data_IF_819178790552
#
_entry.id   IF_819178790552
#
_cell.length_a   1.000
_cell.length_b   1.000
_cell.length_c   1.000
_cell.angle_alpha   90.00
_cell.angle_beta   90.00
_cell.angle_gamma   90.00
#
_symmetry.space_group_name_H-M   'P 1'
#
loop_
_entity.id
_entity.type
_entity.pdbx_description
1 polymer ?
#
# COMPACT_ATOMS: atom_id res chain seq x y z
N UNK A 1 10.13 49.74 -16.43
CA UNK A 1 8.79 49.80 -14.92
C UNK A 1 9.08 48.59 -13.72
N UNK A 2 9.29 49.22 -12.90
CA UNK A 2 9.41 48.55 -11.41
C UNK A 2 7.44 48.21 -11.67
N UNK A 3 6.86 46.80 -11.69
CA UNK A 3 5.49 46.54 -11.34
C UNK A 3 5.91 46.55 -9.65
N UNK A 4 5.77 47.23 -9.24
CA UNK A 4 5.34 46.89 -7.39
C UNK A 4 4.05 46.02 -7.25
N UNK A 5 4.63 44.76 -6.60
CA UNK A 5 3.61 43.33 -6.25
C UNK A 5 3.81 44.05 -5.16
N UNK A 6 2.64 44.61 -4.61
CA UNK A 6 2.06 45.49 -3.46
C UNK A 6 1.49 43.67 -2.97
N UNK A 7 2.06 43.13 -2.14
CA UNK A 7 1.99 42.18 -0.86
C UNK A 7 0.45 42.53 -0.07
N UNK A 8 -0.43 42.06 -0.31
CA UNK A 8 -2.12 42.29 -0.20
C UNK A 8 -1.77 41.20 1.92
N UNK A 9 -1.97 41.87 2.91
CA UNK A 9 -1.74 41.74 3.68
C UNK A 9 -2.48 40.19 4.54
N UNK A 10 -1.43 39.70 5.00
CA UNK A 10 -1.55 38.22 5.33
C UNK A 10 -2.39 37.91 6.02
N UNK A 11 -3.44 37.51 5.68
CA UNK A 11 -4.78 37.27 6.22
C UNK A 11 -4.52 35.60 6.61
N UNK A 12 -4.69 35.37 7.42
CA UNK A 12 -4.73 33.57 8.15
C UNK A 12 -5.70 33.07 7.37
N UNK A 13 -5.34 31.98 6.56
CA UNK A 13 -6.33 31.82 5.81
C UNK A 13 -6.29 30.32 7.02
N UNK A 14 -7.31 30.41 8.28
CA UNK A 14 -7.70 28.63 8.48
C UNK A 14 -8.67 27.96 7.44
N UNK A 15 -8.18 27.00 7.22
CA UNK A 15 -9.41 26.30 6.27
C UNK A 15 -10.50 26.25 7.28
N UNK A 16 -12.17 26.23 7.07
CA UNK A 16 -13.05 25.74 7.68
C UNK A 16 -13.06 24.59 8.17
N UNK A 17 -13.35 23.55 9.36
CA UNK A 17 -13.33 22.73 9.90
C UNK A 17 -14.07 21.60 8.92
N UNK A 18 -14.76 21.89 7.90
CA UNK A 18 -14.90 20.64 6.75
C UNK A 18 -13.68 20.69 5.84
N UNK A 19 -13.36 21.75 5.73
CA UNK A 19 -11.95 21.39 4.52
C UNK A 19 -10.96 20.41 4.85
N UNK A 20 -10.90 21.02 6.45
CA UNK A 20 -9.67 20.11 7.03
C UNK A 20 -10.62 18.64 7.31
N UNK A 21 -11.67 18.74 7.50
CA UNK A 21 -12.33 16.84 7.47
C UNK A 21 -12.14 16.50 6.04
N UNK A 22 -12.37 17.11 5.20
CA UNK A 22 -12.00 16.18 3.81
C UNK A 22 -10.37 15.75 3.18
N UNK A 23 -9.14 16.76 3.80
CA UNK A 23 -8.32 16.51 3.52
C UNK A 23 -7.91 15.25 4.32
N UNK A 24 -7.90 14.94 5.84
CA UNK A 24 -8.01 14.03 6.85
C UNK A 24 -8.78 13.22 5.97
N UNK A 25 -9.79 12.83 5.94
CA UNK A 25 -10.17 11.49 4.78
C UNK A 25 -9.42 11.16 3.31
N UNK A 26 -9.35 12.31 2.72
CA UNK A 26 -8.20 11.79 1.54
C UNK A 26 -7.08 11.66 1.90
N UNK A 27 -6.68 12.27 2.65
CA UNK A 27 -4.92 11.17 3.38
C UNK A 27 -5.24 10.00 3.80
N UNK A 28 -5.92 9.54 4.60
CA UNK A 28 -6.41 8.31 5.14
C UNK A 28 -6.90 7.24 4.54
N UNK A 29 -7.30 7.67 3.22
CA UNK A 29 -7.75 6.87 1.90
C UNK A 29 -6.21 6.56 1.22
N UNK A 30 -5.50 7.75 0.56
CA UNK A 30 -4.36 7.38 -0.32
C UNK A 30 -3.09 7.11 0.51
N UNK A 31 -3.01 7.33 1.79
CA UNK A 31 -1.67 6.99 2.36
C UNK A 31 -1.51 5.55 2.64
N UNK A 32 -2.21 4.47 2.23
CA UNK A 32 -2.02 2.87 2.53
C UNK A 32 -1.42 2.77 1.07
N UNK A 33 -1.61 3.83 -0.13
CA UNK A 33 -0.76 3.60 -1.20
C UNK A 33 0.18 4.18 -1.62
N UNK A 34 -0.23 5.40 -0.83
CA UNK A 34 1.81 6.80 -1.15
C UNK A 34 3.04 5.34 -0.04
N UNK A 35 2.58 4.88 1.03
CA UNK A 35 3.50 3.98 1.75
C UNK A 35 3.49 2.69 1.77
N UNK A 36 2.66 2.31 0.54
CA UNK A 36 3.13 1.08 0.19
C UNK A 36 4.76 1.00 -0.33
N UNK A 37 4.85 1.61 -1.08
CA UNK A 37 6.39 1.67 -1.66
C UNK A 37 7.44 1.56 -0.55
N UNK A 38 7.34 2.33 -0.24
CA UNK A 38 8.25 2.76 1.29
C UNK A 38 8.41 2.03 1.63
N UNK A 39 7.41 0.93 2.49
CA UNK A 39 7.31 -0.65 3.36
C UNK A 39 7.69 -1.66 2.71
N UNK A 40 7.87 -1.51 1.53
CA UNK A 40 7.96 -2.76 0.41
C UNK A 40 9.50 -3.30 0.73
N UNK A 41 10.42 -2.62 0.89
CA UNK A 41 11.60 -3.03 1.23
C UNK A 41 12.10 -4.02 2.71
N UNK A 42 11.36 -3.41 3.67
CA UNK A 42 10.93 -4.28 5.11
C UNK A 42 10.48 -6.06 4.69
N UNK A 43 8.86 -5.16 4.63
CA UNK A 43 8.15 -6.68 3.75
C UNK A 43 9.17 -8.02 2.80
N UNK A 44 10.10 -7.22 2.13
CA UNK A 44 10.72 -8.36 1.47
C UNK A 44 11.92 -9.11 2.23
N UNK A 45 12.61 -8.01 3.23
CA UNK A 45 13.64 -8.63 4.16
C UNK A 45 13.00 -9.82 5.37
N UNK A 46 11.34 -9.03 5.69
CA UNK A 46 10.72 -10.11 6.89
C UNK A 46 10.44 -11.53 6.20
N UNK A 47 10.09 -11.60 4.47
CA UNK A 47 9.70 -12.08 3.61
C UNK A 47 10.59 -13.56 3.39
N UNK A 48 11.66 -12.88 3.03
CA UNK A 48 12.67 -13.51 2.86
C UNK A 48 13.44 -14.28 4.29
N UNK A 49 13.19 -13.84 4.96
CA UNK A 49 13.14 -14.16 6.68
C UNK A 49 12.66 -15.78 6.86
N UNK A 50 11.18 -15.03 6.84
CA UNK A 50 10.22 -16.21 6.96
C UNK A 50 10.44 -17.51 6.21
N UNK A 51 10.83 -16.96 5.11
CA UNK A 51 10.84 -18.27 3.89
C UNK A 51 11.97 -19.09 4.32
N UNK A 52 13.30 -18.69 4.40
CA UNK A 52 14.70 -18.69 5.03
C UNK A 52 14.68 -20.45 6.63
N UNK A 53 13.21 -19.72 7.30
CA UNK A 53 13.49 -20.36 8.89
C UNK A 53 12.48 -21.45 8.51
N UNK A 54 11.84 -21.59 7.88
CA UNK A 54 10.93 -22.90 7.52
C UNK A 54 11.02 -23.44 6.40
N UNK A 55 12.66 -23.45 5.56
CA UNK A 55 13.18 -23.89 5.03
C UNK A 55 13.58 -25.15 5.94
N UNK A 56 14.71 -24.16 6.86
CA UNK A 56 15.49 -24.78 7.92
C UNK A 56 14.82 -25.48 8.76
N UNK A 57 13.61 -24.98 9.05
CA UNK A 57 12.94 -25.75 10.14
C UNK A 57 11.95 -27.54 9.29
N UNK A 58 11.62 -27.12 7.98
CA UNK A 58 11.38 -28.77 7.00
C UNK A 58 12.49 -29.10 7.21
N UNK A 59 13.60 -28.67 6.71
CA UNK A 59 15.10 -29.71 6.52
C UNK A 59 15.58 -30.51 7.87
N UNK A 60 15.30 -29.50 9.16
CA UNK A 60 15.06 -30.00 10.45
C UNK A 60 14.51 -31.51 10.67
N UNK A 61 12.85 -31.08 10.86
CA UNK A 61 12.44 -32.24 11.13
C UNK A 61 12.08 -33.19 9.79
N UNK A 62 12.67 -32.51 8.55
CA UNK A 62 12.62 -34.42 7.81
C UNK A 62 13.63 -34.93 8.11
N UNK A 63 15.10 -34.57 8.36
CA UNK A 63 16.26 -35.25 9.15
C UNK A 63 15.81 -36.11 10.24
N UNK A 64 15.53 -35.37 11.12
CA UNK A 64 15.02 -36.13 12.28
C UNK A 64 13.89 -37.27 12.16
N UNK A 65 12.99 -37.12 11.12
CA UNK A 65 11.95 -38.28 10.72
C UNK A 65 13.04 -39.40 10.10
N UNK A 66 13.79 -38.66 9.46
CA UNK A 66 14.83 -40.03 8.55
C UNK A 66 15.79 -41.08 9.52
N UNK A 67 16.29 -39.58 10.76
CA UNK A 67 17.08 -41.01 11.88
C UNK A 67 16.43 -41.49 12.61
N UNK A 68 15.38 -41.11 12.89
CA UNK A 68 13.45 -42.17 13.61
C UNK A 68 13.37 -43.29 13.11
N UNK A 69 13.16 -43.00 11.52
CA UNK A 69 13.03 -44.25 10.50
C UNK A 69 13.63 -45.41 10.34
N UNK A 70 15.10 -44.82 10.35
CA UNK A 70 16.56 -45.71 10.24
C UNK A 70 17.09 -46.01 11.32
N UNK A 71 16.31 -45.75 12.73
CA UNK A 71 16.81 -46.60 14.06
C UNK A 71 15.41 -47.53 14.43
N UNK A 72 14.85 -47.75 13.44
CA UNK A 72 13.44 -49.04 13.36
C UNK A 72 13.89 -49.46 12.97
N UNK A 73 15.18 -49.46 11.97
CA UNK A 73 15.83 -50.73 10.69
C UNK A 73 16.67 -51.48 11.35
N UNK A 74 17.13 -51.08 12.85
CA UNK A 74 17.72 -52.38 13.67
C UNK A 74 17.87 -53.35 14.02
N UNK A 75 18.54 -54.14 14.17
CA UNK A 75 17.90 -55.97 14.92
C UNK A 75 18.13 -55.80 16.44
N UNK A 76 17.22 -56.28 17.19
CA UNK A 76 16.97 -56.26 18.42
C UNK A 76 16.44 -54.92 19.18
N UNK A 77 15.49 -54.83 18.44
CA UNK A 77 13.99 -54.07 19.30
C UNK A 77 12.73 -54.96 19.47
N UNK A 78 12.76 -54.24 20.90
CA UNK A 78 11.15 -54.76 21.07
C UNK A 78 10.12 -54.71 20.49
N UNK A 79 8.76 -55.03 20.29
CA UNK A 79 8.12 -54.91 19.85
C UNK A 79 7.39 -53.29 20.18
N UNK A 80 7.37 -52.94 21.64
CA UNK A 80 6.93 -52.16 22.60
C UNK A 80 7.40 -51.07 22.12
N UNK A 81 9.29 -51.21 22.24
CA UNK A 81 9.99 -50.09 21.58
C UNK A 81 9.58 -49.97 20.10
N UNK A 82 9.31 -50.16 19.07
CA UNK A 82 8.79 -50.39 17.69
C UNK A 82 7.52 -48.95 17.48
N UNK A 83 6.80 -49.63 18.61
CA UNK A 83 5.41 -49.21 18.55
C UNK A 83 5.11 -47.79 18.98
N UNK A 84 6.01 -47.66 20.11
CA UNK A 84 6.21 -46.18 20.52
C UNK A 84 7.09 -45.25 19.93
N UNK A 85 7.76 -45.85 18.87
CA UNK A 85 8.62 -45.00 17.95
C UNK A 85 8.00 -44.58 17.10
N UNK A 86 7.00 -45.24 16.67
CA UNK A 86 6.19 -45.11 15.50
C UNK A 86 4.59 -44.12 15.45
N UNK A 87 4.49 -44.03 17.13
CA UNK A 87 3.61 -43.10 17.69
C UNK A 87 4.31 -41.46 17.55
N UNK A 88 5.33 -41.47 18.06
CA UNK A 88 6.23 -40.45 18.04
C UNK A 88 6.59 -39.91 16.94
N UNK A 89 6.98 -40.82 15.81
CA UNK A 89 6.95 -40.56 14.25
C UNK A 89 5.80 -39.62 13.88
N UNK A 90 4.35 -40.18 14.01
CA UNK A 90 3.31 -40.09 13.28
C UNK A 90 2.52 -38.50 13.93
N UNK A 91 3.13 -38.04 15.32
CA UNK A 91 3.48 -36.96 15.69
C UNK A 91 3.96 -35.75 15.20
N UNK A 92 5.38 -36.05 14.49
CA UNK A 92 6.05 -35.09 14.10
C UNK A 92 5.53 -33.74 12.73
N UNK A 93 4.53 -34.21 12.47
CA UNK A 93 3.85 -34.07 11.20
C UNK A 93 3.21 -32.43 11.73
N UNK A 94 2.25 -32.86 12.58
CA UNK A 94 1.68 -31.74 13.68
C UNK A 94 2.33 -31.13 14.64
N UNK A 95 3.30 -31.45 14.98
CA UNK A 95 4.33 -30.29 15.61
C UNK A 95 5.09 -29.61 14.87
N UNK A 96 5.41 -29.85 13.48
CA UNK A 96 6.08 -29.10 12.27
C UNK A 96 5.12 -28.19 12.21
N UNK A 97 3.29 -27.96 11.90
CA UNK A 97 2.86 -27.17 11.53
C UNK A 97 2.31 -25.99 12.73
N UNK A 98 2.14 -26.21 13.66
CA UNK A 98 2.28 -25.97 15.31
C UNK A 98 3.83 -24.69 14.90
N UNK A 99 5.61 -25.16 14.94
CA UNK A 99 6.35 -24.38 14.52
C UNK A 99 6.33 -23.79 13.33
N UNK A 100 5.18 -23.84 12.67
CA UNK A 100 5.36 -23.00 11.20
C UNK A 100 4.62 -21.44 11.83
N UNK A 101 3.23 -22.05 12.48
CA UNK A 101 2.71 -20.83 12.74
C UNK A 101 2.87 -20.38 13.69
N UNK A 102 3.74 -20.34 14.43
CA UNK A 102 4.82 -19.74 15.55
C UNK A 102 5.65 -18.85 14.53
N UNK A 103 6.13 -19.36 13.63
CA UNK A 103 6.99 -18.56 12.41
C UNK A 103 5.99 -17.60 11.91
N UNK A 104 5.39 -17.84 11.48
CA UNK A 104 4.23 -17.32 10.65
C UNK A 104 3.74 -16.25 11.47
N UNK A 105 3.46 -16.46 13.18
CA UNK A 105 3.00 -15.42 14.08
C UNK A 105 4.15 -14.41 14.03
N UNK A 106 5.77 -15.04 14.60
CA UNK A 106 6.49 -14.22 14.52
C UNK A 106 7.28 -13.19 13.50
N UNK A 107 6.95 -13.69 12.11
CA UNK A 107 7.03 -12.71 10.82
C UNK A 107 5.91 -12.09 10.72
N UNK A 108 4.97 -12.22 11.09
CA UNK A 108 3.97 -11.23 10.76
C UNK A 108 3.63 -9.82 10.98
N UNK A 109 3.59 -8.97 10.29
CA UNK A 109 3.53 -7.22 10.30
C UNK A 109 2.54 -6.50 10.48
N UNK A 110 2.61 -5.99 11.86
CA UNK A 110 1.18 -4.89 11.77
C UNK A 110 1.77 -3.50 11.78
N UNK A 111 1.25 -2.66 10.98
CA UNK A 111 1.76 -1.50 10.09
C UNK A 111 0.24 -0.49 10.90
N UNK A 112 0.63 0.58 11.69
CA UNK A 112 -0.30 1.34 11.93
C UNK A 112 0.02 3.06 11.49
N UNK A 113 -0.74 3.41 11.18
CA UNK A 113 -0.79 4.89 10.19
C UNK A 113 -1.70 5.62 11.04
N UNK A 114 -1.00 6.97 11.21
CA UNK A 114 -1.70 8.02 12.34
C UNK A 114 -1.28 9.31 11.65
N UNK A 115 -2.28 10.25 11.30
CA UNK A 115 -2.04 11.70 11.13
C UNK A 115 -1.62 12.16 12.08
N UNK A 116 -0.24 12.71 12.14
CA UNK A 116 0.05 13.27 13.66
C UNK A 116 -0.30 14.59 13.72
N UNK A 117 0.04 14.96 12.38
CA UNK A 117 -0.10 17.13 12.38
C UNK A 117 0.07 17.07 11.22
N UNK A 118 -0.59 18.15 10.62
CA UNK A 118 -0.63 19.00 9.24
C UNK A 118 -0.09 20.56 9.18
N UNK A 119 0.70 20.99 8.27
CA UNK A 119 1.14 22.16 8.30
C UNK A 119 0.39 22.91 7.14
N UNK A 120 0.21 23.69 7.27
CA UNK A 120 -0.81 24.91 6.32
C UNK A 120 0.25 25.81 5.66
N UNK A 121 0.70 25.84 4.51
CA UNK A 121 1.81 26.29 3.46
C UNK A 121 0.88 27.20 2.76
N UNK A 122 1.70 28.87 2.85
CA UNK A 122 1.10 29.47 1.74
C UNK A 122 2.21 30.26 0.66
N UNK A 123 1.83 29.52 -0.36
CA UNK A 123 2.73 29.52 -1.71
C UNK A 123 2.15 30.50 -2.89
N UNK A 124 3.25 31.38 -3.43
CA UNK A 124 2.70 32.01 -4.94
C UNK A 124 2.55 30.34 -5.39
N UNK A 125 1.19 30.47 -6.42
CA UNK A 125 1.12 29.58 -7.20
C UNK A 125 0.46 30.15 -8.49
N UNK A 126 0.93 29.75 -9.76
CA UNK A 126 -0.07 29.89 -11.00
C UNK A 126 -1.12 29.13 -11.58
N UNK A 127 -2.23 29.54 -11.85
CA UNK A 127 -3.45 29.16 -12.06
C UNK A 127 -3.22 29.18 -13.51
N UNK A 128 -3.56 27.94 -14.30
CA UNK A 128 -3.59 27.55 -15.07
C UNK A 128 -4.45 27.08 -15.96
N UNK A 129 -5.76 27.96 -16.14
CA UNK A 129 -7.53 27.67 -16.79
C UNK A 129 -7.35 27.43 -18.01
N UNK A 130 -7.38 25.70 -17.89
CA UNK A 130 -7.87 25.09 -19.22
C UNK A 130 -8.98 24.73 -19.53
N UNK A 131 -9.87 25.08 -20.74
CA UNK A 131 -11.06 24.33 -21.48
C UNK A 131 -11.29 23.54 -22.33
N UNK A 132 -12.10 22.52 -21.57
CA UNK A 132 -11.72 21.23 -22.14
C UNK A 132 -13.05 20.91 -22.62
N UNK A 133 -13.27 20.35 -24.17
CA UNK A 133 -15.09 20.36 -24.70
C UNK A 133 -14.59 18.59 -25.21
N UNK A 134 -15.94 18.25 -25.26
CA UNK A 134 -16.20 16.58 -26.06
C UNK A 134 -17.43 17.23 -26.17
N UNK A 135 -17.70 17.46 -27.93
CA UNK A 135 -18.70 17.48 -28.35
C UNK A 135 -19.39 18.87 -28.27
N UNK A 136 -20.48 18.84 -27.92
CA UNK A 136 -21.06 20.01 -27.41
C UNK A 136 -20.76 20.63 -25.89
N UNK A 137 -20.79 19.42 -25.39
CA UNK A 137 -19.63 19.46 -24.02
C UNK A 137 -18.41 20.52 -23.39
N UNK A 138 -18.56 21.25 -22.61
CA UNK A 138 -17.03 22.03 -22.18
C UNK A 138 -17.36 22.11 -20.60
N UNK A 139 -16.11 22.11 -20.20
CA UNK A 139 -15.72 21.87 -18.65
C UNK A 139 -14.43 23.03 -18.11
N UNK A 140 -14.45 23.62 -17.54
CA UNK A 140 -13.37 24.13 -17.00
C UNK A 140 -12.63 23.38 -16.36
N UNK A 141 -11.21 23.83 -16.59
CA UNK A 141 -10.11 22.63 -15.31
C UNK A 141 -8.94 23.52 -15.23
N UNK A 142 -8.34 23.39 -14.01
CA UNK A 142 -7.47 24.82 -13.34
C UNK A 142 -6.27 23.53 -13.13
N UNK A 143 -5.29 23.57 -13.69
CA UNK A 143 -3.73 23.09 -13.22
C UNK A 143 -3.31 24.15 -12.97
N UNK A 144 -2.95 23.63 -11.34
CA UNK A 144 -1.43 24.64 -10.61
C UNK A 144 -0.10 24.66 -10.86
N UNK A 145 0.40 25.85 -11.53
CA UNK A 145 2.03 25.22 -11.61
C UNK A 145 2.14 26.12 -10.02
N UNK A 146 3.51 24.75 -9.53
CA UNK A 146 4.41 25.72 -8.86
C UNK A 146 5.55 26.25 -8.47
N UNK A 147 5.67 27.41 -8.47
CA UNK A 147 6.96 28.07 -9.36
C UNK A 147 8.34 27.39 -8.21
N UNK A 148 7.77 27.07 -6.67
CA UNK A 148 9.10 26.38 -5.82
C UNK A 148 9.73 24.96 -6.26
N UNK A 149 9.27 24.35 -7.04
CA UNK A 149 9.42 23.26 -7.37
C UNK A 149 9.49 23.18 -9.32
N UNK A 150 9.17 24.23 -10.22
CA UNK A 150 9.05 24.70 -11.29
C UNK A 150 8.30 23.95 -11.70
N UNK A 151 7.06 22.85 -11.23
CA UNK A 151 6.71 21.97 -12.19
C UNK A 151 5.17 22.07 -12.06
N UNK A 152 4.11 21.58 -12.77
CA UNK A 152 2.48 21.55 -12.25
C UNK A 152 2.77 20.50 -11.18
N UNK A 153 1.91 20.55 -10.60
CA UNK A 153 0.94 19.68 -9.19
C UNK A 153 0.40 19.25 -9.74
N UNK A 154 -0.02 17.70 -9.41
CA UNK A 154 -0.61 16.23 -10.44
C UNK A 154 -2.16 16.73 -10.25
N UNK A 155 -2.36 16.82 -10.96
CA UNK A 155 -4.38 16.59 -11.12
C UNK A 155 -5.12 15.44 -10.11
N UNK A 156 -6.31 15.69 -9.23
CA UNK A 156 -6.65 14.86 -8.68
C UNK A 156 -7.85 14.11 -9.74
N UNK A 157 -7.52 12.81 -9.75
CA UNK A 157 -8.80 11.74 -10.44
C UNK A 157 -9.99 12.16 -9.63
N UNK A 158 -11.33 12.06 -10.53
CA UNK A 158 -12.16 12.49 -9.59
C UNK A 158 -13.22 11.07 -9.31
N UNK A 159 -12.18 9.67 -9.85
CA UNK A 159 -13.01 8.14 -9.27
C UNK A 159 -11.94 7.65 -8.30
N UNK A 160 -11.04 8.00 -8.21
CA UNK A 160 -10.36 7.28 -6.73
C UNK A 160 -9.83 8.49 -6.17
N UNK A 161 -9.61 9.88 -6.00
CA UNK A 161 -8.96 11.04 -5.36
C UNK A 161 -7.43 11.24 -5.37
N UNK A 162 -6.42 10.03 -6.53
CA UNK A 162 -5.08 9.85 -6.69
C UNK A 162 -4.58 10.86 -7.17
N UNK A 163 -3.63 12.08 -7.38
CA UNK A 163 -2.61 12.60 -8.17
C UNK A 163 -2.19 11.94 -9.22
N UNK A 164 -2.27 12.43 -10.35
CA UNK A 164 -2.06 12.20 -11.54
C UNK A 164 -1.55 13.09 -12.65
N UNK A 165 -0.47 12.85 -13.30
CA UNK A 165 0.15 13.52 -14.37
C UNK A 165 -0.76 13.55 -15.46
N UNK A 166 -0.94 12.06 -15.66
CA UNK A 166 -1.68 11.44 -16.88
C UNK A 166 -3.33 11.60 -16.76
N UNK A 167 -4.04 12.70 -17.23
CA UNK A 167 -5.30 12.79 -17.16
C UNK A 167 -6.32 12.11 -18.21
N UNK A 168 -6.89 11.30 -18.25
CA UNK A 168 -8.21 11.13 -19.38
C UNK A 168 -8.98 11.34 -18.71
N UNK A 169 -10.13 11.74 -20.07
CA UNK A 169 -11.56 12.22 -19.64
C UNK A 169 -12.78 10.77 -20.31
N UNK A 170 -13.63 10.83 -19.16
CA UNK A 170 -15.18 10.41 -19.86
C UNK A 170 -15.88 11.03 -20.69
N UNK A 171 -16.90 10.44 -21.36
CA UNK A 171 -18.05 11.35 -22.01
C UNK A 171 -18.59 12.32 -21.47
N UNK A 172 -18.27 12.08 -19.87
CA UNK A 172 -19.34 13.43 -18.89
C UNK A 172 -18.43 14.63 -18.47
N UNK A 173 -16.72 14.24 -19.38
CA UNK A 173 -15.89 15.25 -18.86
C UNK A 173 -15.29 15.26 -17.51
N UNK A 174 -15.40 13.66 -16.92
CA UNK A 174 -14.49 13.26 -15.54
C UNK A 174 -13.09 13.19 -15.83
N UNK A 175 -12.55 13.92 -14.93
CA UNK A 175 -10.91 13.52 -15.15
C UNK A 175 -10.49 12.80 -14.82
N UNK A 176 -10.07 11.56 -14.95
CA UNK A 176 -9.80 10.20 -14.91
C UNK A 176 -8.42 9.44 -14.69
N UNK A 177 -7.61 8.94 -13.98
CA UNK A 177 -5.96 8.76 -13.81
C UNK A 177 -6.29 7.39 -14.73
N UNK A 178 -5.59 7.08 -15.40
CA UNK A 178 -5.13 5.84 -15.73
C UNK A 178 -5.89 4.42 -15.81
N UNK A 179 -6.15 4.48 -14.62
CA UNK A 179 -6.56 3.18 -14.03
C UNK A 179 -7.98 3.30 -14.11
N UNK A 180 -8.72 5.03 -13.81
CA UNK A 180 -10.10 4.90 -13.33
C UNK A 180 -10.92 4.98 -14.81
N UNK A 181 -9.47 5.63 -15.84
CA UNK A 181 -10.56 5.46 -17.60
C UNK A 181 -11.34 4.21 -18.32
N UNK A 182 -10.65 3.22 -17.61
CA UNK A 182 -11.43 1.85 -18.26
C UNK A 182 -12.86 1.72 -18.01
N UNK A 183 -13.33 2.17 -16.93
CA UNK A 183 -14.89 2.09 -15.82
C UNK A 183 -15.13 3.20 -15.11
N UNK A 184 -15.50 4.45 -15.81
CA UNK A 184 -15.76 6.03 -15.04
C UNK A 184 -16.53 5.19 -13.27
N UNK A 185 -15.91 5.22 -12.49
CA UNK A 185 -16.28 5.00 -11.15
C UNK A 185 -17.38 6.14 -10.61
N UNK A 186 -17.53 7.12 -11.40
CA UNK A 186 -18.52 8.72 -10.47
C UNK A 186 -19.59 8.28 -11.63
N UNK A 187 -19.46 8.02 -13.19
CA UNK A 187 -20.67 7.67 -14.02
C UNK A 187 -21.22 6.18 -13.97
N UNK A 188 -20.43 5.02 -13.56
CA UNK A 188 -20.92 4.25 -14.08
C UNK A 188 -20.59 3.42 -15.21
N UNK A 189 -20.35 4.33 -16.37
CA UNK A 189 -20.43 4.03 -17.71
C UNK A 189 -18.91 3.57 -18.25
N UNK A 190 -18.53 2.44 -19.00
CA UNK A 190 -17.20 2.43 -19.74
C UNK A 190 -17.30 3.55 -20.52
N UNK A 191 -15.75 3.61 -20.58
CA UNK A 191 -15.61 4.28 -21.51
C UNK A 191 -15.14 4.11 -22.32
#
# INVERSE_FOLDING_TARGET
MKRDLKTKKNRKIIPEKDAINKLIRAVEKNAPVALAHEIKPFQTSMNRRFKRDVENLNEYYTGMKQEMENSLKRPGLSDQLISDRNEKIRLIPLELEKKKDDLFNKYSIKTRLALCGAMILNSPAVKVIYNVAIGRKTRKLVIIYNPTIKSVDPLVCEGCGAGTYNIGFCDALHALCPQCRFGCRVCGKKV
#
